data_IF_922482552677
#
_entry.id   IF_922482552677
#
_cell.length_a   1.000
_cell.length_b   1.000
_cell.length_c   1.000
_cell.angle_alpha   90.00
_cell.angle_beta   90.00
_cell.angle_gamma   90.00
#
_symmetry.space_group_name_H-M   'P 1'
#
loop_
_entity.id
_entity.type
_entity.pdbx_description
1 polymer ?
#
# COMPACT_ATOMS: atom_id res chain seq x y z
N UNK A 1 18.92 15.60 -11.42
CA UNK A 1 17.53 16.43 -10.45
C UNK A 1 16.87 15.03 -9.99
N UNK A 2 16.89 14.79 -8.71
CA UNK A 2 16.44 13.69 -8.19
C UNK A 2 14.62 14.18 -8.33
N UNK A 3 14.01 13.07 -8.62
CA UNK A 3 12.72 13.48 -8.92
C UNK A 3 12.08 13.49 -7.84
N UNK A 4 12.20 13.59 -5.94
CA UNK A 4 11.73 13.73 -5.65
C UNK A 4 10.59 14.19 -4.87
N UNK A 5 9.31 13.70 -5.52
CA UNK A 5 8.47 14.86 -5.20
C UNK A 5 7.30 13.28 -5.28
N UNK A 6 6.31 13.27 -4.36
CA UNK A 6 5.62 12.50 -4.76
C UNK A 6 4.25 12.36 -5.68
N UNK A 7 4.21 12.98 -6.12
CA UNK A 7 3.43 13.25 -7.68
C UNK A 7 3.80 12.42 -8.63
N UNK A 8 3.10 12.27 -9.17
CA UNK A 8 3.20 11.42 -10.54
C UNK A 8 3.48 12.27 -11.93
N UNK A 9 4.05 12.09 -12.88
CA UNK A 9 4.41 12.65 -13.85
C UNK A 9 4.21 12.33 -15.62
N UNK A 10 3.90 13.10 -16.18
CA UNK A 10 3.69 13.25 -17.65
C UNK A 10 4.48 12.15 -18.30
N UNK A 11 4.12 10.96 -18.93
CA UNK A 11 4.42 9.69 -19.58
C UNK A 11 6.20 11.05 -20.77
N UNK A 12 5.73 11.32 -21.08
CA UNK A 12 6.46 12.18 -22.37
C UNK A 12 7.66 13.38 -21.49
N UNK A 13 7.35 13.68 -20.36
CA UNK A 13 7.97 14.68 -19.54
C UNK A 13 8.97 13.80 -18.76
N UNK A 14 8.95 12.64 -18.90
CA UNK A 14 10.48 11.33 -18.36
C UNK A 14 11.35 12.09 -18.96
N UNK A 15 12.60 12.82 -17.94
CA UNK A 15 13.50 12.92 -18.97
C UNK A 15 13.88 11.06 -19.13
N UNK A 16 15.05 11.26 -20.57
CA UNK A 16 16.12 9.77 -20.46
C UNK A 16 16.92 9.42 -19.37
N UNK A 17 16.74 8.09 -19.21
CA UNK A 17 17.40 7.59 -17.78
C UNK A 17 18.60 6.24 -18.72
N UNK A 18 19.21 6.84 -19.05
CA UNK A 18 20.54 5.52 -19.75
C UNK A 18 21.19 4.55 -18.38
N UNK A 19 20.66 5.34 -17.19
CA UNK A 19 21.16 5.09 -15.76
C UNK A 19 20.32 3.35 -15.27
N UNK A 20 19.13 3.69 -15.86
CA UNK A 20 18.22 2.50 -15.69
C UNK A 20 18.16 1.68 -17.19
N UNK A 21 18.70 -0.11 -16.62
CA UNK A 21 18.42 -1.17 -17.64
C UNK A 21 17.90 -2.10 -17.31
N UNK A 22 16.85 -1.55 -16.05
CA UNK A 22 16.07 -3.02 -15.88
C UNK A 22 14.71 -2.22 -15.40
N UNK A 23 13.37 -2.53 -15.87
CA UNK A 23 12.12 -1.86 -15.05
C UNK A 23 11.32 -2.87 -15.40
N UNK A 24 10.58 -2.70 -14.07
CA UNK A 24 9.23 -3.81 -13.26
C UNK A 24 8.37 -2.91 -14.10
N UNK A 25 6.93 -3.33 -14.80
CA UNK A 25 5.93 -2.24 -15.21
C UNK A 25 4.54 -2.91 -14.93
N UNK A 26 4.28 -2.18 -14.30
CA UNK A 26 2.64 -2.83 -13.27
C UNK A 26 1.63 -1.54 -12.70
N UNK A 27 0.04 -1.80 -12.17
CA UNK A 27 0.08 -1.14 -11.34
C UNK A 27 0.36 -1.00 -10.03
N UNK A 28 0.46 -2.40 -9.51
CA UNK A 28 1.33 -2.46 -8.13
C UNK A 28 0.15 -2.32 -7.01
N UNK A 29 -1.10 -2.15 -7.26
CA UNK A 29 -2.23 -1.92 -6.31
C UNK A 29 -2.41 -2.70 -5.14
N UNK A 30 -1.86 -2.47 -3.92
CA UNK A 30 -1.90 -3.42 -2.70
C UNK A 30 -0.47 -3.87 -2.47
N UNK A 31 0.50 -3.73 -3.81
CA UNK A 31 2.05 -4.71 -3.52
C UNK A 31 2.13 -5.81 -2.66
N UNK A 32 1.10 -6.71 -3.32
CA UNK A 32 0.34 -7.98 -2.48
C UNK A 32 1.56 -9.31 -3.16
N UNK A 33 1.80 -10.08 -2.50
CA UNK A 33 3.22 -11.29 -2.79
C UNK A 33 3.25 -11.42 -4.29
N UNK A 34 2.12 -12.00 -4.86
CA UNK A 34 2.39 -11.53 -6.99
C UNK A 34 3.58 -10.16 -7.23
N UNK A 35 3.21 -9.33 -6.49
CA UNK A 35 3.83 -7.70 -6.93
C UNK A 35 5.44 -8.39 -6.38
N UNK A 36 5.48 -8.32 -5.05
CA UNK A 36 6.63 -8.26 -4.64
C UNK A 36 7.23 -9.60 -5.48
N UNK A 37 7.27 -10.58 -6.03
CA UNK A 37 7.74 -11.62 -6.96
C UNK A 37 8.26 -10.66 -8.45
N UNK A 38 7.42 -9.88 -8.75
CA UNK A 38 7.64 -9.15 -9.84
C UNK A 38 9.12 -8.44 -9.71
N UNK A 39 9.20 -7.63 -8.21
CA UNK A 39 10.44 -6.70 -8.08
C UNK A 39 11.36 -7.47 -7.46
N UNK A 40 11.13 -9.17 -7.07
CA UNK A 40 12.17 -9.99 -6.67
C UNK A 40 12.73 -10.11 -8.18
N UNK A 41 12.01 -10.46 -8.62
CA UNK A 41 12.59 -11.15 -10.47
C UNK A 41 13.40 -10.07 -10.89
N UNK A 42 12.66 -8.25 -10.87
CA UNK A 42 13.67 -6.96 -11.00
C UNK A 42 14.82 -6.95 -10.90
N UNK A 43 14.81 -6.97 -9.25
CA UNK A 43 16.09 -7.59 -8.52
C UNK A 43 17.21 -8.35 -9.03
N UNK A 44 16.94 -9.27 -9.39
CA UNK A 44 17.39 -10.56 -9.72
C UNK A 44 18.21 -10.30 -11.04
N UNK A 45 17.68 -9.73 -11.84
CA UNK A 45 18.04 -9.27 -13.50
C UNK A 45 18.71 -8.01 -12.83
N UNK A 46 18.81 -6.95 -12.16
CA UNK A 46 19.96 -6.09 -12.24
C UNK A 46 21.20 -6.24 -11.25
N UNK A 47 21.31 -7.58 -10.40
CA UNK A 47 22.25 -8.44 -10.11
C UNK A 47 22.02 -7.91 -8.77
N UNK A 48 21.24 -7.51 -8.02
CA UNK A 48 20.39 -7.17 -6.65
C UNK A 48 19.81 -8.36 -5.89
N UNK A 49 20.17 -9.74 -6.34
CA UNK A 49 19.90 -10.55 -5.83
C UNK A 49 21.14 -11.90 -5.22
N UNK A 50 20.96 -11.81 -4.14
CA UNK A 50 22.13 -13.36 -3.72
C UNK A 50 23.12 -12.48 -2.80
N UNK A 51 22.94 -13.57 -1.75
CA UNK A 51 24.29 -13.49 -0.31
C UNK A 51 25.73 -14.38 -1.41
N UNK A 52 26.30 -14.27 -2.85
CA UNK A 52 26.77 -14.71 -3.51
C UNK A 52 27.82 -14.23 -2.52
N UNK A 53 29.07 -14.85 -2.98
CA UNK A 53 30.33 -14.78 -1.90
C UNK A 53 31.15 -13.83 -2.91
N UNK A 54 31.71 -12.77 -2.01
CA UNK A 54 32.15 -11.42 -2.29
C UNK A 54 32.89 -11.32 -3.49
N UNK A 55 33.86 -12.65 -4.08
CA UNK A 55 34.81 -12.27 -5.06
C UNK A 55 34.87 -12.20 -6.53
N UNK A 56 33.13 -11.99 -6.72
CA UNK A 56 32.56 -11.43 -8.40
C UNK A 56 32.06 -9.89 -8.02
N UNK A 57 32.51 -8.82 -7.48
CA UNK A 57 31.66 -7.70 -7.36
C UNK A 57 31.40 -6.56 -9.09
N UNK A 58 30.56 -7.57 -9.95
CA UNK A 58 29.94 -7.07 -10.74
C UNK A 58 29.21 -5.88 -9.96
N UNK A 59 29.12 -4.70 -10.07
CA UNK A 59 27.91 -3.71 -9.80
C UNK A 59 26.88 -4.08 -10.94
N UNK A 60 26.33 -3.57 -9.38
CA UNK A 60 24.44 -3.61 -9.63
C UNK A 60 24.24 -3.12 -10.03
N UNK A 61 23.00 -3.31 -11.62
CA UNK A 61 22.44 -2.39 -12.41
C UNK A 61 21.65 -1.25 -12.11
N UNK A 62 21.20 -0.59 -12.95
CA UNK A 62 20.44 0.54 -12.89
C UNK A 62 18.67 -0.01 -13.00
N UNK A 63 17.87 -0.07 -12.32
CA UNK A 63 16.89 -0.05 -11.94
C UNK A 63 15.50 0.56 -11.66
N UNK A 64 14.54 0.22 -12.19
CA UNK A 64 13.11 1.81 -11.64
C UNK A 64 11.50 0.23 -11.51
N UNK A 65 11.10 0.45 -10.98
CA UNK A 65 9.73 0.32 -10.78
C UNK A 65 8.85 1.48 -11.30
N UNK A 66 8.05 1.00 -12.51
CA UNK A 66 7.10 2.00 -12.83
C UNK A 66 5.43 1.62 -12.85
N UNK A 67 4.69 2.53 -12.30
CA UNK A 67 3.44 2.72 -11.83
C UNK A 67 2.82 3.52 -12.14
N UNK A 68 1.74 3.43 -12.25
CA UNK A 68 0.75 4.48 -12.72
C UNK A 68 -0.31 5.16 -11.50
N UNK A 69 -0.64 6.56 -11.57
CA UNK A 69 -1.42 6.95 -10.73
C UNK A 69 -2.20 8.23 -11.39
N UNK A 70 -3.53 8.42 -11.99
CA UNK A 70 -4.53 7.32 -10.70
C UNK A 70 -4.52 5.76 -11.85
N UNK A 71 -5.25 4.93 -10.79
CA UNK A 71 -5.59 3.93 -11.66
C UNK A 71 -6.53 3.91 -12.75
N UNK A 72 -5.96 3.09 -14.06
CA UNK A 72 -6.23 3.43 -15.15
C UNK A 72 -7.60 3.25 -15.63
N UNK A 73 -8.15 2.55 -15.04
CA UNK A 73 -9.96 2.69 -14.75
C UNK A 73 -10.73 3.65 -14.20
N UNK A 74 -9.90 4.56 -13.17
CA UNK A 74 -10.50 5.68 -13.40
C UNK A 74 -10.53 6.62 -14.45
N UNK A 75 -9.87 6.42 -15.08
CA UNK A 75 -9.90 7.20 -17.06
C UNK A 75 -10.79 7.12 -17.36
N UNK A 76 -10.39 6.07 -17.70
CA UNK A 76 -11.00 4.20 -19.21
C UNK A 76 -12.70 4.62 -18.71
N UNK A 77 -12.94 4.39 -17.75
CA UNK A 77 -14.33 3.96 -17.15
C UNK A 77 -14.39 4.05 -15.41
N UNK A 78 -14.22 5.50 -15.22
CA UNK A 78 -14.80 6.20 -14.02
C UNK A 78 -15.66 5.10 -13.22
N UNK A 79 -16.82 4.58 -13.62
CA UNK A 79 -17.90 3.68 -12.84
C UNK A 79 -17.47 2.23 -12.50
N UNK A 80 -16.31 1.85 -13.71
CA UNK A 80 -15.83 0.61 -12.96
C UNK A 80 -14.46 0.66 -12.20
N UNK A 81 -14.07 2.13 -12.19
CA UNK A 81 -12.65 1.93 -11.23
C UNK A 81 -12.78 1.14 -9.27
N UNK A 82 -12.20 0.19 -9.85
CA UNK A 82 -11.70 -0.47 -8.39
C UNK A 82 -11.19 0.32 -7.02
N UNK A 83 -12.00 0.63 -6.15
CA UNK A 83 -11.51 1.12 -4.72
C UNK A 83 -10.08 0.36 -5.10
N UNK A 84 -8.83 1.04 -4.46
CA UNK A 84 -7.70 1.61 -4.40
C UNK A 84 -7.19 0.72 -2.74
N UNK A 85 -6.22 -0.39 -2.98
CA UNK A 85 -5.58 -1.46 -1.94
C UNK A 85 -4.96 -0.35 -1.19
N UNK A 86 -4.15 0.37 -1.94
CA UNK A 86 -3.42 1.52 -1.34
C UNK A 86 -3.12 2.73 -1.66
N UNK A 87 -2.60 4.02 -0.63
CA UNK A 87 -2.18 4.96 -0.90
C UNK A 87 -1.06 5.25 -2.30
N UNK A 88 -1.04 6.34 -2.75
CA UNK A 88 0.01 6.46 -3.57
C UNK A 88 2.01 6.14 -2.44
N UNK A 89 1.61 7.10 -1.57
CA UNK A 89 2.37 6.89 -0.57
C UNK A 89 2.50 5.42 0.09
N UNK A 90 2.06 5.09 0.84
CA UNK A 90 1.94 3.38 0.80
C UNK A 90 2.06 2.96 0.23
N UNK A 91 1.88 2.76 -1.55
CA UNK A 91 2.48 2.23 -2.53
C UNK A 91 3.77 2.37 -2.21
N UNK A 92 4.31 3.46 -2.62
CA UNK A 92 5.95 4.11 -2.55
C UNK A 92 6.82 3.03 -1.94
N UNK A 93 6.18 3.07 -0.44
CA UNK A 93 6.67 2.55 0.62
C UNK A 93 6.78 1.21 0.68
N UNK A 94 5.80 0.63 0.54
CA UNK A 94 5.57 -0.68 0.04
C UNK A 94 6.46 -1.46 -1.11
N UNK A 95 6.76 -1.13 -2.09
CA UNK A 95 7.69 -1.06 -3.02
C UNK A 95 8.66 -0.85 -2.74
N UNK A 96 9.08 0.31 -1.79
CA UNK A 96 10.68 0.46 -1.52
C UNK A 96 11.04 -0.77 -0.45
N UNK A 97 10.00 -1.50 0.32
CA UNK A 97 10.19 -2.48 1.14
C UNK A 97 10.63 -3.85 0.60
N UNK A 98 9.74 -3.70 -0.62
CA UNK A 98 10.19 -4.83 -2.06
C UNK A 98 11.30 -5.45 -2.26
N UNK A 99 12.23 -3.93 -2.22
CA UNK A 99 13.27 -3.85 -3.01
C UNK A 99 13.79 -2.71 -4.02
N UNK A 100 12.56 -2.48 -4.27
CA UNK A 100 12.73 -1.12 -4.98
C UNK A 100 13.20 0.27 -5.04
N UNK A 101 14.93 0.70 -5.46
CA UNK A 101 15.61 1.55 -5.45
C UNK A 101 14.67 2.70 -5.81
N UNK A 102 14.11 2.34 -6.90
CA UNK A 102 13.25 4.08 -7.95
C UNK A 102 11.66 3.47 -8.41
N UNK A 103 10.76 4.43 -7.73
CA UNK A 103 10.04 4.72 -8.43
C UNK A 103 9.48 5.44 -9.03
N UNK A 104 8.96 5.23 -10.34
CA UNK A 104 8.43 6.42 -11.25
C UNK A 104 7.06 5.83 -11.38
N UNK A 105 6.17 7.29 -11.06
CA UNK A 105 4.75 7.09 -10.92
C UNK A 105 4.22 8.18 -12.41
N UNK A 106 3.63 7.41 -13.08
CA UNK A 106 3.38 7.81 -14.35
C UNK A 106 1.90 8.34 -14.05
N UNK A 107 1.78 9.61 -14.70
CA UNK A 107 0.63 10.33 -14.83
C UNK A 107 -0.76 9.79 -15.84
N UNK A 108 -1.35 8.73 -15.58
CA UNK A 108 -2.72 8.38 -16.05
C UNK A 108 -3.53 9.27 -16.96
N UNK A 109 -3.45 9.95 -17.75
CA UNK A 109 -4.21 11.14 -18.22
C UNK A 109 -5.26 10.55 -19.84
N UNK A 110 -5.95 11.07 -20.35
CA UNK A 110 -6.70 10.94 -21.25
C UNK A 110 -5.55 10.85 -22.67
N UNK A 111 -4.59 11.30 -22.37
CA UNK A 111 -3.22 11.36 -23.20
C UNK A 111 -2.61 10.01 -23.29
N UNK A 112 -2.28 9.69 -21.87
CA UNK A 112 -1.89 8.80 -21.47
C UNK A 112 -2.66 7.21 -22.25
N UNK A 113 -4.06 7.74 -21.97
CA UNK A 113 -5.04 6.36 -22.26
C UNK A 113 -5.15 6.07 -23.95
N UNK A 114 -4.95 7.21 -24.57
CA UNK A 114 -5.05 7.49 -26.25
C UNK A 114 -3.97 7.41 -26.76
N UNK A 115 -2.22 6.88 -26.29
CA UNK A 115 -1.01 6.22 -26.69
C UNK A 115 -1.85 5.08 -27.11
N UNK A 116 -1.35 4.14 -28.65
CA UNK A 116 -0.77 3.34 -29.10
C UNK A 116 0.14 2.57 -28.49
N UNK A 117 -0.10 1.00 -28.91
CA UNK A 117 1.32 0.39 -27.84
C UNK A 117 2.54 0.47 -28.80
N UNK A 118 2.42 1.17 -30.18
CA UNK A 118 4.09 1.68 -30.92
C UNK A 118 4.31 2.71 -30.21
N UNK A 119 3.59 3.88 -29.92
CA UNK A 119 3.85 4.89 -29.49
C UNK A 119 4.40 4.71 -27.83
N UNK A 120 3.39 3.95 -27.04
CA UNK A 120 4.04 3.65 -25.51
C UNK A 120 5.53 2.89 -25.84
N UNK A 121 5.70 2.14 -26.51
CA UNK A 121 6.86 1.57 -27.03
C UNK A 121 8.51 2.65 -27.04
N UNK A 122 7.91 3.70 -27.87
CA UNK A 122 8.35 4.40 -28.02
C UNK A 122 8.62 5.52 -27.05
N UNK A 123 8.38 5.78 -26.39
CA UNK A 123 8.36 6.68 -25.18
C UNK A 123 9.20 5.83 -24.39
N UNK A 124 8.77 4.22 -23.50
CA UNK A 124 9.47 3.35 -23.12
C UNK A 124 11.49 3.56 -23.60
N UNK A 125 11.39 3.38 -25.00
CA UNK A 125 12.81 3.52 -25.30
C UNK A 125 13.49 4.78 -25.30
N UNK A 126 12.92 5.51 -25.46
CA UNK A 126 13.21 7.09 -25.26
C UNK A 126 13.62 7.53 -23.65
N UNK A 127 12.94 6.73 -23.00
CA UNK A 127 12.74 7.40 -21.37
C UNK A 127 14.26 5.87 -21.01
N UNK A 128 14.41 5.07 -21.44
CA UNK A 128 15.32 4.17 -21.03
C UNK A 128 16.19 3.24 -22.06
N UNK A 129 17.08 3.87 -22.51
CA UNK A 129 17.67 4.14 -24.04
C UNK A 129 18.95 2.97 -23.79
N UNK A 130 18.98 2.41 -22.98
CA UNK A 130 20.28 1.11 -22.11
C UNK A 130 19.08 -0.17 -21.67
N UNK A 131 18.05 -0.29 -22.08
CA UNK A 131 17.15 -0.87 -21.28
C UNK A 131 17.15 -2.78 -21.76
N UNK A 132 17.58 -2.85 -21.18
CA UNK A 132 17.97 -4.63 -20.93
C UNK A 132 16.72 -5.66 -20.48
N UNK A 133 16.07 -5.37 -19.71
CA UNK A 133 14.82 -5.96 -19.51
C UNK A 133 13.73 -5.13 -18.54
N UNK A 134 12.36 -5.70 -19.30
CA UNK A 134 11.19 -5.42 -18.95
C UNK A 134 10.83 -6.52 -18.09
N UNK A 135 10.29 -6.62 -16.65
CA UNK A 135 9.64 -7.47 -16.23
C UNK A 135 8.43 -6.90 -15.90
N UNK A 136 7.53 -7.85 -15.91
CA UNK A 136 5.96 -7.51 -15.85
C UNK A 136 5.19 -8.92 -15.13
N UNK A 137 4.29 -8.36 -14.47
CA UNK A 137 3.10 -9.69 -14.16
C UNK A 137 2.00 -10.23 -14.77
N UNK A 138 1.56 -11.34 -14.66
CA UNK A 138 0.65 -12.22 -15.63
C UNK A 138 -0.34 -11.44 -16.23
N UNK A 139 -0.47 -11.36 -17.19
CA UNK A 139 -1.42 -10.98 -18.35
C UNK A 139 -1.67 -9.23 -18.81
N UNK A 140 -0.77 -9.17 -18.43
CA UNK A 140 -0.33 -7.32 -18.17
C UNK A 140 -0.25 -7.05 -19.84
N UNK A 141 -1.25 -6.06 -20.10
CA UNK A 141 -1.47 -5.30 -21.28
C UNK A 141 -1.27 -3.31 -21.30
N UNK A 142 -1.10 -2.72 -22.38
CA UNK A 142 -0.72 -1.73 -22.38
C UNK A 142 -1.09 -0.98 -23.53
N UNK A 143 -1.47 0.10 -24.31
CA UNK A 143 -1.14 0.59 -24.91
C UNK A 143 -3.51 0.83 -25.64
N UNK A 144 -3.92 1.65 -26.44
CA UNK A 144 -4.91 1.97 -26.90
C UNK A 144 -5.99 0.66 -27.01
N UNK A 145 -6.84 0.17 -25.96
CA UNK A 145 -7.34 -0.79 -26.35
C UNK A 145 -6.73 -2.37 -25.52
N UNK A 146 -5.81 -2.06 -24.82
CA UNK A 146 -5.41 -3.29 -24.48
C UNK A 146 -4.56 -4.10 -25.78
N UNK A 147 -4.07 -3.17 -26.92
CA UNK A 147 -3.47 -3.35 -28.10
C UNK A 147 -2.21 -4.39 -27.49
N UNK A 148 -1.58 -4.10 -27.21
CA UNK A 148 -0.02 -4.05 -26.49
C UNK A 148 0.14 -4.84 -25.27
N UNK A 149 1.05 -6.37 -25.25
CA UNK A 149 0.95 -7.03 -24.60
C UNK A 149 2.61 -7.63 -24.25
N UNK A 150 2.91 -8.60 -23.14
CA UNK A 150 4.39 -8.65 -23.04
C UNK A 150 4.74 -9.34 -24.38
N UNK A 151 4.06 -10.03 -25.32
CA UNK A 151 4.40 -10.85 -26.56
C UNK A 151 4.72 -9.72 -27.72
N UNK A 152 4.13 -8.89 -27.80
CA UNK A 152 4.37 -7.69 -28.68
C UNK A 152 5.60 -6.62 -28.25
N UNK A 153 5.47 -6.61 -27.06
CA UNK A 153 6.85 -5.74 -26.18
C UNK A 153 8.04 -6.46 -26.95
N UNK A 154 7.85 -8.27 -26.37
CA UNK A 154 9.06 -8.85 -26.46
C UNK A 154 9.60 -9.26 -28.18
N UNK A 155 8.89 -9.25 -29.14
CA UNK A 155 8.68 -8.88 -30.35
C UNK A 155 9.86 -8.03 -30.88
N UNK A 156 9.12 -6.78 -30.43
CA UNK A 156 9.90 -5.42 -30.64
C UNK A 156 11.40 -5.21 -29.92
N UNK A 157 11.45 -5.86 -28.73
CA UNK A 157 12.57 -5.67 -28.36
C UNK A 157 13.73 -7.02 -28.88
N UNK A 158 13.39 -8.17 -30.03
CA UNK A 158 14.22 -8.51 -30.71
C UNK A 158 14.64 -7.57 -31.70
N UNK A 159 15.94 -7.69 -32.06
CA UNK A 159 17.12 -6.62 -32.25
C UNK A 159 17.29 -5.76 -31.59
N UNK A 160 16.51 -5.42 -30.63
CA UNK A 160 17.14 -3.80 -29.89
C UNK A 160 17.80 -4.01 -28.77
N UNK A 161 18.26 -4.92 -28.08
CA UNK A 161 19.03 -5.40 -27.33
C UNK A 161 18.16 -5.60 -25.65
N UNK A 162 16.84 -5.58 -25.82
CA UNK A 162 16.20 -5.47 -24.45
C UNK A 162 15.11 -7.10 -24.42
N UNK A 163 14.65 -7.50 -23.74
CA UNK A 163 13.47 -8.80 -23.38
C UNK A 163 12.80 -8.24 -22.20
N UNK A 164 11.60 -9.28 -22.63
CA UNK A 164 10.75 -9.09 -21.58
C UNK A 164 9.94 -10.40 -20.78
N UNK A 165 10.01 -10.29 -19.49
CA UNK A 165 9.80 -11.70 -18.70
C UNK A 165 9.09 -11.32 -18.06
N UNK A 166 7.59 -12.06 -18.05
CA UNK A 166 6.57 -12.30 -17.41
C UNK A 166 6.21 -13.13 -16.32
N UNK A 167 6.26 -12.75 -14.79
CA UNK A 167 6.21 -13.31 -13.82
C UNK A 167 5.10 -14.64 -13.93
N UNK A 168 5.23 -15.18 -13.48
CA UNK A 168 4.30 -16.75 -13.18
C UNK A 168 3.52 -15.85 -11.94
N UNK A 169 2.07 -16.20 -12.12
CA UNK A 169 1.29 -15.89 -10.82
C UNK A 169 1.98 -16.77 -9.67
N UNK A 170 1.89 -16.25 -8.45
CA UNK A 170 1.75 -16.36 -7.37
C UNK A 170 0.45 -17.01 -6.61
N UNK A 171 0.78 -18.41 -6.26
CA UNK A 171 -0.63 -19.42 -6.03
C UNK A 171 -0.58 -19.45 -4.55
N UNK A 172 -1.94 -19.35 -3.52
CA UNK A 172 -2.22 -19.76 -2.46
C UNK A 172 -3.22 -20.43 -2.29
N UNK A 173 -3.09 -21.64 -1.63
CA UNK A 173 -4.15 -22.91 -2.05
C UNK A 173 -5.22 -23.12 -3.36
N UNK A 174 -4.12 -22.95 -4.47
CA UNK A 174 -4.12 -23.40 -5.76
C UNK A 174 -4.93 -22.19 -6.20
N UNK A 175 -4.98 -20.96 -5.99
CA UNK A 175 -5.65 -19.82 -6.64
C UNK A 175 -4.64 -19.09 -6.92
N UNK A 176 -4.56 -18.37 -7.95
CA UNK A 176 -3.18 -17.45 -8.15
C UNK A 176 -3.81 -15.72 -7.28
N UNK A 177 -2.78 -15.21 -6.53
CA UNK A 177 -3.04 -14.03 -6.00
C UNK A 177 -3.15 -12.78 -7.00
N UNK A 178 -3.97 -12.01 -6.90
CA UNK A 178 -4.35 -11.11 -7.52
C UNK A 178 -5.12 -9.51 -6.63
N UNK A 179 -4.92 -8.61 -6.90
CA UNK A 179 -5.63 -7.19 -6.23
C UNK A 179 -7.17 -7.40 -6.42
N UNK A 180 -7.80 -7.78 -7.17
CA UNK A 180 -9.26 -8.07 -7.34
C UNK A 180 -9.71 -9.17 -6.50
N UNK A 181 -8.66 -10.69 -6.11
CA UNK A 181 -9.11 -11.49 -5.23
C UNK A 181 -8.61 -11.45 -3.91
N UNK A 182 -7.93 -9.94 -3.67
CA UNK A 182 -8.05 -9.18 -2.33
C UNK A 182 -9.06 -8.13 -2.23
N UNK A 183 -9.39 -7.31 -3.12
CA UNK A 183 -10.63 -6.78 -3.26
C UNK A 183 -11.97 -7.39 -2.53
N UNK A 184 -12.30 -8.84 -3.39
CA UNK A 184 -13.16 -9.61 -2.77
C UNK A 184 -13.13 -10.45 -1.40
N UNK A 185 -11.52 -10.54 -0.84
CA UNK A 185 -11.74 -11.07 0.56
C UNK A 185 -11.68 -10.00 1.54
N UNK A 186 -11.43 -8.61 0.93
CA UNK A 186 -11.66 -7.38 1.97
C UNK A 186 -12.87 -7.46 2.17
N UNK A 187 -13.52 -7.10 1.21
CA UNK A 187 -14.99 -7.01 1.13
C UNK A 187 -16.03 -8.14 1.70
N UNK A 188 -15.75 -9.09 1.58
CA UNK A 188 -16.47 -10.52 2.14
C UNK A 188 -16.21 -10.41 4.31
N UNK A 189 -15.09 -9.25 4.16
CA UNK A 189 -14.76 -9.84 5.98
C UNK A 189 -13.39 -10.86 6.49
N UNK A 190 -13.17 -11.36 5.09
CA UNK A 190 -12.07 -12.23 5.24
C UNK A 190 -10.91 -11.44 5.23
N UNK A 191 -10.63 -10.74 6.10
CA UNK A 191 -9.32 -10.42 6.30
C UNK A 191 -7.69 -11.30 6.39
N UNK A 192 -7.80 -12.22 7.01
CA UNK A 192 -7.22 -13.54 7.08
C UNK A 192 -6.53 -13.72 5.84
N UNK A 193 -7.29 -13.94 4.55
CA UNK A 193 -6.89 -14.44 3.09
C UNK A 193 -6.47 -13.01 2.75
N UNK A 194 -7.11 -11.85 3.10
CA UNK A 194 -6.41 -10.81 2.33
C UNK A 194 -5.18 -10.30 2.86
N UNK A 195 -5.18 -10.35 4.44
CA UNK A 195 -3.51 -10.93 4.93
C UNK A 195 -3.05 -11.97 4.38
N UNK A 196 -3.04 -13.12 3.90
CA UNK A 196 -1.94 -13.68 3.09
C UNK A 196 -1.91 -13.46 1.95
N UNK A 197 -2.95 -13.18 1.17
CA UNK A 197 -2.63 -12.70 -0.52
C UNK A 197 -1.30 -11.37 -0.44
N UNK A 198 -1.56 -10.32 0.51
CA UNK A 198 -0.93 -9.40 0.87
C UNK A 198 0.11 -9.46 1.45
N UNK A 199 0.58 -10.78 2.23
CA UNK A 199 1.67 -10.84 3.02
C UNK A 199 1.73 -10.04 3.97
N UNK A 200 0.95 -9.11 4.29
CA UNK A 200 0.83 -8.37 5.31
C UNK A 200 -0.48 -7.63 5.93
N UNK A 201 -0.99 -7.21 6.91
CA UNK A 201 -2.64 -6.74 7.23
C UNK A 201 -2.70 -5.72 6.19
N UNK A 202 -4.29 -5.31 5.89
CA UNK A 202 -5.05 -4.96 5.11
C UNK A 202 -4.50 -3.32 5.67
N UNK A 203 -4.11 -1.98 5.52
CA UNK A 203 -3.63 -1.03 6.22
C UNK A 203 -4.52 0.62 5.28
N UNK A 204 -5.69 0.76 6.14
CA UNK A 204 -5.87 2.41 5.94
C UNK A 204 -4.76 3.64 6.56
N UNK A 205 -5.30 4.36 6.09
CA UNK A 205 -4.16 5.60 6.16
C UNK A 205 -5.33 7.34 5.81
N UNK A 206 -5.04 8.20 6.99
CA UNK A 206 -6.05 8.85 6.69
C UNK A 206 -5.29 10.08 7.73
N UNK A 207 -5.74 11.06 7.95
CA UNK A 207 -5.65 12.32 8.80
C UNK A 207 -6.38 12.10 10.16
N UNK A 208 -5.81 12.49 10.80
CA UNK A 208 -6.73 12.42 12.07
C UNK A 208 -7.06 13.95 12.43
N UNK A 209 -8.44 14.16 12.53
CA UNK A 209 -8.98 14.39 12.05
C UNK A 209 -10.80 15.19 13.82
N UNK A 210 -11.13 16.10 13.83
CA UNK A 210 -12.17 17.04 14.96
C UNK A 210 -13.12 16.08 14.48
N UNK A 211 -13.40 14.50 15.28
CA UNK A 211 -14.93 14.66 15.55
C UNK A 211 -16.37 15.04 16.72
N UNK A 212 -16.99 14.43 16.58
CA UNK A 212 -17.75 14.53 17.78
C UNK A 212 -17.35 14.52 19.35
N UNK A 213 -16.30 14.15 19.75
CA UNK A 213 -15.46 13.87 20.97
C UNK A 213 -15.91 12.94 21.99
N UNK A 214 -17.07 12.54 21.15
CA UNK A 214 -17.84 11.54 22.16
C UNK A 214 -17.53 10.74 23.34
N UNK A 215 -16.71 10.11 22.31
CA UNK A 215 -15.37 8.54 23.02
C UNK A 215 -14.89 9.57 24.29
N UNK A 216 -14.07 10.64 24.28
CA UNK A 216 -13.81 11.44 25.24
C UNK A 216 -14.49 11.60 26.46
N UNK A 217 -15.61 11.92 26.49
CA UNK A 217 -16.60 12.29 27.48
C UNK A 217 -16.87 10.95 28.22
N UNK A 218 -16.73 9.48 27.92
CA UNK A 218 -17.17 7.90 28.38
C UNK A 218 -15.82 7.64 28.49
N UNK A 219 -14.89 8.34 28.55
CA UNK A 219 -13.32 7.57 28.97
C UNK A 219 -12.55 7.19 27.69
N UNK A 220 -13.15 6.64 26.67
CA UNK A 220 -12.35 6.28 25.31
C UNK A 220 -12.38 7.16 24.19
N UNK A 221 -10.88 8.01 24.35
CA UNK A 221 -11.21 8.98 23.62
C UNK A 221 -10.51 8.05 22.10
N UNK A 222 -11.58 8.57 21.19
CA UNK A 222 -11.42 8.35 19.60
C UNK A 222 -10.97 9.18 18.67
N UNK A 223 -9.19 8.81 17.98
CA UNK A 223 -8.94 9.33 16.44
C UNK A 223 -10.23 9.40 15.53
N UNK A 224 -10.55 10.29 14.80
CA UNK A 224 -11.09 10.11 13.31
C UNK A 224 -10.31 10.25 12.87
N UNK A 225 -10.27 9.57 11.60
CA UNK A 225 -10.06 9.66 10.23
C UNK A 225 -10.71 10.36 9.37
N UNK A 226 -9.92 10.98 8.47
CA UNK A 226 -10.75 11.56 7.35
C UNK A 226 -9.49 11.54 5.94
N UNK A 227 -10.28 11.57 4.89
CA UNK A 227 -9.10 11.58 3.70
C UNK A 227 -8.60 9.46 3.05
N UNK A 228 -10.00 8.47 4.00
CA UNK A 228 -9.44 7.17 4.03
C UNK A 228 -10.06 7.31 2.05
N UNK A 229 -9.32 6.51 1.68
CA UNK A 229 -9.68 6.63 0.09
C UNK A 229 -9.44 4.98 -0.56
N UNK A 230 -9.14 3.97 1.25
CA UNK A 230 -8.85 2.52 0.54
C UNK A 230 -9.80 2.16 0.11
N UNK A 231 -10.00 0.57 -0.28
CA UNK A 231 -11.28 -0.07 0.11
C UNK A 231 -10.77 -0.41 1.67
N UNK A 232 -12.53 -0.36 2.29
CA UNK A 232 -12.77 -1.07 3.38
C UNK A 232 -13.50 -2.31 3.63
N UNK A 233 -13.13 -2.84 4.19
CA UNK A 233 -13.90 -3.66 4.63
C UNK A 233 -15.56 -3.59 5.02
N UNK A 234 -16.35 -4.76 5.27
CA UNK A 234 -17.73 -4.73 6.41
C UNK A 234 -17.98 -3.91 7.27
N UNK A 235 -18.73 -2.89 7.56
CA UNK A 235 -19.11 -2.32 8.89
C UNK A 235 -18.86 -3.24 10.23
N UNK A 236 -17.95 -2.88 11.00
CA UNK A 236 -17.68 -3.76 12.38
C UNK A 236 -17.06 -3.03 13.09
N UNK A 237 -16.35 -3.30 13.82
CA UNK A 237 -15.55 -3.33 14.98
C UNK A 237 -13.97 -4.24 14.86
N UNK A 238 -12.46 -3.58 14.61
CA UNK A 238 -11.86 -4.46 14.48
C UNK A 238 -10.37 -4.23 15.95
N UNK A 239 -10.21 -5.40 15.72
CA UNK A 239 -8.62 -5.01 16.48
C UNK A 239 -7.75 -4.59 15.55
N UNK A 240 -6.55 -4.07 15.53
CA UNK A 240 -6.03 -3.27 15.04
C UNK A 240 -4.40 -2.89 15.88
N UNK A 241 -3.55 -2.26 14.27
CA UNK A 241 -2.21 -1.63 15.64
C UNK A 241 -1.95 -0.01 14.19
N UNK A 242 -1.86 0.91 15.04
CA UNK A 242 -2.25 2.06 14.65
C UNK A 242 -0.65 2.21 14.23
N UNK A 243 0.06 3.34 13.41
CA UNK A 243 1.42 3.66 13.13
C UNK A 243 0.86 4.98 13.38
N UNK A 244 1.69 6.25 13.97
CA UNK A 244 1.94 7.27 14.23
C UNK A 244 2.59 7.98 13.07
N UNK A 245 2.96 8.62 12.08
CA UNK A 245 3.83 9.08 11.21
C UNK A 245 4.87 9.98 11.96
N UNK A 246 6.16 9.78 12.01
CA UNK A 246 7.13 11.13 13.30
C UNK A 246 7.15 10.36 14.52
N UNK A 247 6.50 9.75 14.73
CA UNK A 247 6.70 9.02 16.28
C UNK A 247 7.31 7.43 16.51
N UNK A 248 8.37 7.57 17.30
CA UNK A 248 9.22 6.41 17.45
C UNK A 248 8.26 6.03 18.99
N UNK A 249 7.97 4.79 19.34
CA UNK A 249 7.58 4.29 20.43
C UNK A 249 8.23 3.75 20.55
N UNK A 250 8.89 3.59 21.97
CA UNK A 250 9.80 2.76 22.74
C UNK A 250 8.46 1.63 23.10
N UNK A 251 9.48 0.76 22.25
CA UNK A 251 8.57 -0.68 22.82
C UNK A 251 9.01 -1.47 24.21
N UNK A 252 8.09 -1.85 24.76
CA UNK A 252 7.55 -2.38 25.96
C UNK A 252 7.52 -1.88 27.92
N UNK A 253 6.85 -2.28 28.72
CA UNK A 253 6.72 -1.34 30.02
C UNK A 253 8.37 -1.24 30.43
N UNK A 254 9.02 -0.18 30.15
CA UNK A 254 9.79 0.22 31.26
C UNK A 254 9.93 1.89 30.69
N UNK A 255 9.56 2.63 32.01
CA UNK A 255 9.76 4.14 32.12
C UNK A 255 11.79 3.80 31.68
N UNK A 256 11.87 4.54 30.69
CA UNK A 256 13.21 4.98 30.11
C UNK A 256 12.34 6.32 29.33
N UNK A 257 12.84 7.75 29.68
CA UNK A 257 13.07 8.44 29.18
C UNK A 257 13.69 8.99 27.69
N UNK A 258 13.41 8.94 26.89
CA UNK A 258 13.92 8.72 25.27
C UNK A 258 14.08 10.42 25.40
N UNK A 259 15.82 10.88 24.88
CA UNK A 259 15.79 12.23 24.69
C UNK A 259 15.21 12.86 23.17
N UNK A 260 15.04 14.11 23.24
CA UNK A 260 13.94 14.60 22.36
C UNK A 260 15.10 15.29 21.39
N UNK A 261 15.87 14.75 20.66
CA UNK A 261 16.86 14.59 19.87
C UNK A 261 16.79 13.68 18.94
N UNK A 262 16.25 12.78 18.61
CA UNK A 262 17.17 12.09 16.99
C UNK A 262 16.42 12.89 15.38
N UNK A 263 16.52 13.56 14.92
CA UNK A 263 16.47 13.56 13.82
C UNK A 263 17.93 12.94 13.37
N UNK A 264 18.08 11.64 11.95
CA UNK A 264 18.94 10.91 11.91
C UNK A 264 19.48 10.05 12.28
N UNK A 265 18.56 8.97 12.56
CA UNK A 265 18.82 7.19 12.16
C UNK A 265 17.59 6.57 11.51
N UNK A 266 18.09 6.92 10.37
CA UNK A 266 17.30 6.12 9.00
C UNK A 266 18.05 5.28 8.55
N UNK A 267 18.82 4.05 9.05
CA UNK A 267 20.18 3.35 8.46
C UNK A 267 19.87 2.01 9.61
N UNK A 268 19.37 2.06 9.89
CA UNK A 268 19.45 -0.08 10.45
C UNK A 268 17.78 -0.43 9.95
N UNK A 269 17.91 -1.66 9.61
CA UNK A 269 17.18 -2.39 9.14
C UNK A 269 16.65 -3.44 9.75
N UNK A 270 15.94 -2.99 10.97
CA UNK A 270 15.44 -3.58 11.90
C UNK A 270 14.80 -3.63 13.06
N UNK A 271 14.62 -2.03 13.29
CA UNK A 271 13.02 -1.41 14.05
C UNK A 271 11.62 -1.78 13.03
N UNK A 272 11.26 -2.15 13.65
CA UNK A 272 9.83 -1.73 13.52
C UNK A 272 9.38 -0.98 13.72
N UNK A 273 8.59 -0.12 12.89
CA UNK A 273 7.75 0.81 13.24
C UNK A 273 6.93 1.10 14.19
N UNK A 274 7.17 1.71 15.78
CA UNK A 274 6.28 0.94 16.78
C UNK A 274 4.49 0.96 16.30
N UNK A 275 3.84 0.47 17.25
CA UNK A 275 2.70 0.41 16.10
C UNK A 275 1.68 0.69 18.04
N UNK A 276 0.93 0.74 17.99
CA UNK A 276 -0.01 1.28 19.12
C UNK A 276 -1.52 0.08 19.19
N UNK A 277 -1.35 -0.70 19.61
CA UNK A 277 -2.51 -1.40 19.61
C UNK A 277 -3.77 -0.81 19.81
N UNK A 278 -5.07 -1.18 18.98
CA UNK A 278 -6.06 -0.10 18.65
C UNK A 278 -7.18 -0.91 19.06
N UNK A 279 -8.96 -0.56 18.40
CA UNK A 279 -9.95 -0.91 18.39
C UNK A 279 -10.12 0.11 16.89
N UNK A 280 -10.85 -0.60 16.17
CA UNK A 280 -10.95 0.53 14.92
C UNK A 280 -12.82 -0.14 14.92
N UNK A 281 -13.62 1.08 14.84
CA UNK A 281 -14.74 1.10 14.22
C UNK A 281 -14.56 1.78 12.81
N UNK A 282 -15.34 0.93 11.05
CA UNK A 282 -16.19 1.04 10.45
C UNK A 282 -16.84 1.13 10.15
N UNK A 283 -18.16 2.31 10.16
CA UNK A 283 -19.64 2.72 10.35
C UNK A 283 -20.16 3.55 9.24
N UNK A 284 -20.79 3.66 9.43
CA UNK A 284 -21.63 5.10 8.17
C UNK A 284 -22.28 5.83 9.53
N UNK A 285 -21.86 6.89 9.37
CA UNK A 285 -23.00 8.23 10.22
C UNK A 285 -23.99 8.66 9.07
N UNK A 286 -25.08 8.54 10.45
CA UNK A 286 -26.48 9.33 9.39
C UNK A 286 -26.10 10.96 9.67
N UNK A 287 -25.66 11.41 8.26
CA UNK A 287 -25.64 13.28 8.44
C UNK A 287 -26.88 13.59 7.84
N UNK A 288 -27.68 14.54 8.60
CA UNK A 288 -28.78 15.53 8.41
C UNK A 288 -28.64 16.34 7.11
N UNK A 289 -27.78 16.19 6.32
CA UNK A 289 -27.96 17.48 5.27
C UNK A 289 -27.86 16.71 4.12
N UNK A 290 -26.88 15.83 3.86
CA UNK A 290 -26.31 15.14 2.84
C UNK A 290 -26.05 13.59 2.21
N UNK A 291 -26.50 12.96 2.94
CA UNK A 291 -26.38 11.58 3.35
C UNK A 291 -25.62 10.57 4.07
N UNK A 292 -25.42 9.28 4.10
CA UNK A 292 -24.53 9.00 5.19
C UNK A 292 -23.30 9.14 4.68
N UNK A 293 -22.65 9.81 5.82
CA UNK A 293 -21.04 9.53 5.97
C UNK A 293 -20.13 8.50 6.40
N UNK A 294 -19.46 7.49 5.76
CA UNK A 294 -18.22 7.14 5.63
C UNK A 294 -17.48 7.38 7.36
N UNK A 295 -17.21 6.50 8.53
CA UNK A 295 -16.61 7.05 9.60
C UNK A 295 -15.55 5.76 9.76
N UNK A 296 -13.91 6.24 9.75
CA UNK A 296 -13.05 5.35 10.61
C UNK A 296 -12.92 5.88 11.62
N UNK A 297 -13.00 5.05 13.06
CA UNK A 297 -12.50 5.73 14.42
C UNK A 297 -11.39 4.54 14.88
N UNK A 298 -10.69 5.27 15.37
CA UNK A 298 -9.75 4.24 16.14
C UNK A 298 -9.61 4.86 17.24
N UNK A 299 -9.65 3.71 18.38
CA UNK A 299 -9.00 4.20 20.02
C UNK A 299 -8.06 3.30 20.21
N UNK A 300 -6.93 4.44 20.62
CA UNK A 300 -5.38 3.94 20.53
C UNK A 300 -5.40 3.58 22.38
N UNK A 301 -4.96 2.19 22.39
CA UNK A 301 -4.80 2.07 24.08
C UNK A 301 -3.07 2.51 24.37
N UNK A 302 -3.42 2.75 26.00
CA UNK A 302 -2.43 3.52 26.79
C UNK A 302 -1.88 5.03 25.77
N UNK A 303 -2.27 5.50 25.25
CA UNK A 303 -1.99 6.46 24.46
C UNK A 303 -2.65 7.88 24.85
N UNK A 304 -1.81 9.30 25.00
CA UNK A 304 -2.76 9.90 25.70
C UNK A 304 -2.01 11.59 24.55
N UNK A 305 -1.16 11.50 24.05
CA UNK A 305 -1.02 12.43 22.93
C UNK A 305 -1.81 12.92 22.33
N UNK A 306 -1.89 14.04 21.81
CA UNK A 306 -2.54 14.92 20.71
C UNK A 306 -2.10 14.30 19.46
N UNK A 307 -2.32 14.03 18.33
CA UNK A 307 -2.28 13.82 16.98
C UNK A 307 -3.11 14.46 16.47
N UNK A 308 -4.47 15.13 16.54
CA UNK A 308 -5.16 15.81 15.59
C UNK A 308 -3.92 16.48 14.08
N UNK A 309 -4.43 16.48 13.24
CA UNK A 309 -3.45 16.74 11.57
C UNK A 309 -2.48 16.15 11.48
N UNK A 310 -2.39 14.83 12.38
CA UNK A 310 -1.48 13.52 11.81
C UNK A 310 -2.05 12.61 10.99
N UNK A 311 -1.15 12.18 9.95
CA UNK A 311 -1.14 10.93 8.90
C UNK A 311 -1.24 9.84 10.27
N UNK A 312 -2.11 9.00 10.12
CA UNK A 312 -1.72 7.78 10.57
C UNK A 312 -1.72 6.65 9.85
N UNK A 313 -1.61 5.70 9.91
CA UNK A 313 -1.70 4.40 9.30
C UNK A 313 -2.44 3.16 10.30
N UNK A 314 -3.80 2.54 9.84
CA UNK A 314 -4.32 1.57 10.79
C UNK A 314 -4.33 0.16 10.09
N UNK A 315 -3.49 -0.71 10.70
CA UNK A 315 -3.28 -2.23 10.01
C UNK A 315 -4.32 -2.37 11.09
N UNK A 316 -5.73 -3.13 10.10
CA UNK A 316 -7.02 -3.90 10.48
C UNK A 316 -6.69 -5.46 10.65
N UNK A 317 -6.29 -5.78 11.70
CA UNK A 317 -5.76 -6.99 12.39
C UNK A 317 -6.77 -8.31 12.89
N UNK A 318 -7.83 -8.29 12.98
CA UNK A 318 -9.01 -9.02 13.37
C UNK A 318 -10.33 -8.40 13.04
N UNK A 319 -11.38 -9.34 12.97
CA UNK A 319 -12.56 -8.47 12.39
C UNK A 319 -13.18 -9.00 14.26
N UNK A 320 -14.10 -8.12 15.25
CA UNK A 320 -14.51 -8.46 16.46
C UNK A 320 -15.52 -8.82 16.19
N UNK A 321 -16.81 -7.86 15.96
CA UNK A 321 -18.14 -8.07 15.64
C UNK A 321 -18.85 -7.04 15.15
N UNK A 322 -20.09 -7.34 14.25
CA UNK A 322 -20.44 -6.15 13.84
C UNK A 322 -21.30 -4.29 14.68
N UNK A 323 -21.14 -3.69 13.77
CA UNK A 323 -22.15 -2.61 14.83
C UNK A 323 -23.27 -2.33 15.76
N UNK A 324 -22.98 -2.34 16.73
CA UNK A 324 -24.35 -2.24 17.85
C UNK A 324 -25.03 -1.04 18.08
N UNK A 325 -26.16 -1.35 18.26
CA UNK A 325 -27.45 -0.33 18.96
C UNK A 325 -27.28 -0.33 20.75
N UNK A 326 -26.74 0.59 21.48
CA UNK A 326 -27.12 0.20 22.77
C UNK A 326 -28.14 1.20 23.39
N UNK A 327 -28.67 0.44 24.70
CA UNK A 327 -30.12 1.13 25.26
C UNK A 327 -29.80 2.29 25.79
N UNK A 328 -28.63 2.24 26.81
CA UNK A 328 -27.54 3.36 27.59
C UNK A 328 -26.01 3.09 27.28
N UNK A 329 -25.67 4.33 27.76
CA UNK A 329 -24.31 4.41 27.98
C UNK A 329 -23.71 3.57 28.81
N UNK A 330 -24.21 2.91 29.71
CA UNK A 330 -23.71 1.65 30.49
C UNK A 330 -23.33 0.73 29.85
N UNK A 331 -24.06 0.61 28.93
CA UNK A 331 -23.83 -0.91 28.00
C UNK A 331 -23.45 -0.32 27.14
N UNK A 332 -23.31 0.42 26.35
CA UNK A 332 -22.04 1.01 25.10
C UNK A 332 -20.64 1.10 25.86
N UNK A 333 -20.61 1.27 27.39
CA UNK A 333 -19.28 1.64 28.01
C UNK A 333 -18.78 -0.49 28.57
N UNK A 334 -19.45 -0.75 28.75
CA UNK A 334 -19.22 -2.53 29.10
C UNK A 334 -18.91 -3.02 28.03
N UNK A 335 -19.61 -2.70 26.15
CA UNK A 335 -18.96 -3.35 25.62
C UNK A 335 -17.81 -2.82 24.64
N UNK A 336 -17.40 -1.67 24.91
CA UNK A 336 -15.97 -1.07 24.80
C UNK A 336 -14.93 -1.60 25.71
N UNK A 337 -15.21 -1.67 26.48
CA UNK A 337 -14.22 -2.68 27.45
C UNK A 337 -13.85 -4.09 27.08
N UNK A 338 -15.22 -4.80 26.43
CA UNK A 338 -15.10 -5.85 26.08
C UNK A 338 -14.23 -6.27 24.82
N UNK A 339 -14.35 -5.49 23.97
CA UNK A 339 -13.76 -5.33 22.37
C UNK A 339 -12.48 -4.89 22.80
N UNK A 340 -12.02 -3.85 24.07
CA UNK A 340 -10.35 -3.46 23.89
C UNK A 340 -9.86 -4.75 24.94
N UNK A 341 -10.63 -5.42 25.85
CA UNK A 341 -9.86 -7.31 26.12
C UNK A 341 -9.74 -7.98 25.09
N UNK A 342 -10.68 -8.14 24.20
CA UNK A 342 -10.58 -8.97 23.23
C UNK A 342 -9.28 -8.73 22.06
N UNK A 343 -9.31 -7.22 21.59
CA UNK A 343 -8.14 -6.82 20.95
C UNK A 343 -6.94 -7.14 21.66
N UNK A 344 -7.09 -6.44 22.51
CA UNK A 344 -5.19 -6.38 23.30
C UNK A 344 -5.35 -8.44 23.36
N UNK A 345 -6.20 -8.95 23.57
CA UNK A 345 -5.62 -10.96 24.02
C UNK A 345 -5.14 -10.99 22.53
N UNK A 346 -5.95 -10.76 21.43
CA UNK A 346 -5.47 -11.19 20.16
C UNK A 346 -4.46 -10.49 19.39
N UNK A 347 -3.82 -9.57 19.46
CA UNK A 347 -2.98 -8.64 19.26
C UNK A 347 -1.73 -9.08 19.73
N UNK A 348 -1.87 -9.32 21.75
CA UNK A 348 -0.54 -10.36 22.01
C UNK A 348 0.17 -11.08 21.12
N UNK A 349 -0.83 -12.62 20.81
CA UNK A 349 0.05 -13.36 19.40
C UNK A 349 0.37 -12.77 18.34
N UNK A 350 0.43 -11.24 17.82
CA UNK A 350 0.89 -11.00 17.04
C UNK A 350 2.21 -10.41 17.30
N UNK A 351 3.58 -11.41 17.21
CA UNK A 351 4.61 -10.70 17.88
C UNK A 351 5.74 -12.27 17.67
N UNK A 352 4.99 -13.48 17.70
CA UNK A 352 6.01 -14.65 17.83
C UNK A 352 6.25 -15.62 16.63
#
# INVERSE_FOLDING_TARGET
>A
MHTTTGDSVALSEIPSRPDIRHVAIGMFDGVHVGHRAVVGELMRCAGCAGTAPASTTVAAEGMAVMTFEPHPLSVIAPDRAPPRLTTPGQRRKLLAQAGAREVIAVSFTPRTRDLSSAEFIDELERIFPALRTIVVGPGWTFGRDRSGNALVLNQRGRGRGYQVLEVAPVMAGGVPISSTRIREAIAAGNLALAREFLGRPHMLTGTVIHGRQNGRKIGFPTANLGGVFQMLPPNGVYASRTFVHGHLFAHGPSHAQVPETIGTVLHSASARPASIASVTNIGIRPTLNDGSALSVETHLFDFVQDIYGKEIEVALEYYLRPEKRFADLEALQAQIRKDEEEARRLLQFVGR
#
